data_IF_220695572236
#
_entry.id   IF_220695572236
#
_cell.length_a   1.000
_cell.length_b   1.000
_cell.length_c   1.000
_cell.angle_alpha   90.00
_cell.angle_beta   90.00
_cell.angle_gamma   90.00
#
_symmetry.space_group_name_H-M   'P 1'
#
loop_
_entity.id
_entity.type
_entity.pdbx_description
1 polymer ?
#
# COMPACT_ATOMS: atom_id res chain seq x y z
N UNK A 1 4.27 55.35 7.52
CA UNK A 1 5.39 54.21 8.15
C UNK A 1 4.00 53.39 8.26
N UNK A 2 2.69 53.16 7.15
CA UNK A 2 1.74 52.77 7.71
C UNK A 2 1.21 51.32 6.64
N UNK A 3 1.68 51.69 5.36
CA UNK A 3 1.37 50.43 4.38
C UNK A 3 1.85 49.12 4.02
N UNK A 4 3.26 49.17 4.77
CA UNK A 4 4.01 47.75 4.91
C UNK A 4 3.31 47.19 5.36
N UNK A 5 2.38 47.19 6.46
CA UNK A 5 1.76 45.90 7.21
C UNK A 5 0.62 45.44 7.03
N UNK A 6 -0.12 46.29 5.63
CA UNK A 6 -0.77 45.61 5.14
C UNK A 6 -1.22 44.44 3.77
N UNK A 7 0.17 44.31 3.65
CA UNK A 7 0.79 43.25 2.38
C UNK A 7 0.89 42.16 3.47
N UNK A 8 1.98 41.86 4.65
CA UNK A 8 2.05 40.84 5.19
C UNK A 8 0.80 39.96 5.75
N UNK A 9 -0.58 40.85 5.70
CA UNK A 9 -1.59 40.07 6.36
C UNK A 9 -2.46 39.09 5.52
N UNK A 10 -2.45 39.24 3.79
CA UNK A 10 -2.81 38.69 2.90
C UNK A 10 -1.76 37.03 2.49
N UNK A 11 -0.86 37.54 2.78
CA UNK A 11 -0.04 36.34 2.26
C UNK A 11 -0.41 34.84 3.39
N UNK A 12 -0.67 35.77 4.49
CA UNK A 12 -1.06 34.35 5.66
C UNK A 12 -2.07 33.42 5.56
N UNK A 13 -3.07 33.88 4.50
CA UNK A 13 -4.68 33.19 4.43
C UNK A 13 -4.38 32.05 3.41
N UNK A 14 -3.54 32.17 3.00
CA UNK A 14 -3.53 31.17 1.36
C UNK A 14 -3.00 29.89 1.87
N UNK A 15 -1.82 29.93 3.49
CA UNK A 15 -1.25 29.03 3.71
C UNK A 15 -2.54 27.90 4.69
N UNK A 16 -3.54 28.51 4.79
CA UNK A 16 -5.14 27.72 5.57
C UNK A 16 -6.07 26.89 4.79
N UNK A 17 -5.89 26.54 3.80
CA UNK A 17 -6.73 25.69 3.27
C UNK A 17 -6.06 24.23 3.27
N UNK A 18 -5.18 23.91 3.63
CA UNK A 18 -4.40 22.72 4.44
C UNK A 18 -5.83 21.75 5.05
N UNK A 19 -6.95 22.13 5.42
CA UNK A 19 -7.97 21.00 6.06
C UNK A 19 -8.07 19.86 4.51
N UNK A 20 -7.25 18.45 5.31
CA UNK A 20 -7.33 17.52 3.92
C UNK A 20 -8.48 16.97 4.09
N UNK A 21 -9.89 17.81 3.72
CA UNK A 21 -11.14 17.42 3.31
C UNK A 21 -11.16 16.23 2.38
N UNK A 22 -12.08 15.90 1.86
CA UNK A 22 -12.83 15.07 1.21
C UNK A 22 -11.99 15.23 -0.43
N UNK A 23 -11.71 14.42 -0.88
CA UNK A 23 -10.59 14.38 -2.40
C UNK A 23 -11.91 13.89 -3.70
N UNK A 24 -11.97 15.06 -4.54
CA UNK A 24 -12.72 14.19 -5.58
C UNK A 24 -11.53 12.80 -6.36
N UNK A 25 -12.84 11.92 -6.64
CA UNK A 25 -12.75 11.00 -7.30
C UNK A 25 -11.76 10.72 -8.43
N UNK A 26 -12.17 12.01 -9.35
CA UNK A 26 -11.97 12.36 -11.13
C UNK A 26 -10.60 11.85 -11.24
N UNK A 27 -9.50 12.71 -10.70
CA UNK A 27 -8.12 12.58 -10.91
C UNK A 27 -7.70 11.25 -10.80
N UNK A 28 -8.49 10.49 -9.59
CA UNK A 28 -7.79 8.85 -9.66
C UNK A 28 -8.25 8.13 -10.59
N UNK A 29 -9.60 8.12 -11.25
CA UNK A 29 -9.78 7.80 -12.66
C UNK A 29 -8.93 7.51 -14.15
N UNK A 30 -9.71 8.94 -13.84
CA UNK A 30 -8.99 9.92 -15.33
C UNK A 30 -7.36 9.67 -15.23
N UNK A 31 -6.50 10.07 -14.53
CA UNK A 31 -4.94 9.56 -14.20
C UNK A 31 -4.18 9.05 -13.17
N UNK A 32 -4.56 7.43 -12.76
CA UNK A 32 -4.10 6.89 -11.97
C UNK A 32 -2.40 6.87 -11.52
N UNK A 33 -2.07 7.28 -12.74
CA UNK A 33 -0.18 6.94 -12.62
C UNK A 33 -0.09 8.62 -11.90
N UNK A 34 -0.83 9.89 -12.59
CA UNK A 34 -0.24 11.12 -12.08
C UNK A 34 -0.60 11.36 -10.81
N UNK A 35 -1.98 10.69 -10.43
CA UNK A 35 -2.26 10.98 -9.52
C UNK A 35 -1.43 10.23 -8.22
N UNK A 36 -1.33 8.96 -8.47
CA UNK A 36 0.01 8.44 -7.30
C UNK A 36 1.13 8.36 -7.21
N UNK A 37 1.66 9.46 -8.51
CA UNK A 37 2.97 9.94 -8.31
C UNK A 37 3.06 11.48 -7.46
N UNK A 38 1.48 11.99 -7.73
CA UNK A 38 1.69 12.91 -6.86
C UNK A 38 1.67 12.89 -4.74
N UNK A 39 0.52 11.71 -5.15
CA UNK A 39 -0.18 11.71 -3.43
C UNK A 39 0.73 10.46 -2.81
N UNK A 40 1.61 9.49 -3.87
CA UNK A 40 2.46 8.47 -3.06
C UNK A 40 3.71 8.45 -3.49
N UNK A 41 4.36 9.35 -3.93
CA UNK A 41 5.69 9.27 -3.92
C UNK A 41 6.72 9.31 -3.13
N UNK A 42 7.79 8.67 -2.73
CA UNK A 42 8.92 9.52 -1.45
C UNK A 42 8.20 10.72 -0.71
N UNK A 43 8.49 11.62 -1.83
CA UNK A 43 8.53 13.11 -1.77
C UNK A 43 7.37 13.67 -1.32
N UNK A 44 6.42 12.62 -1.25
CA UNK A 44 4.61 12.65 -0.64
C UNK A 44 4.29 12.39 0.26
N UNK A 45 5.34 11.29 0.91
CA UNK A 45 5.18 10.79 2.19
C UNK A 45 5.72 11.52 3.25
N UNK A 46 4.95 11.32 4.47
CA UNK A 46 5.50 12.18 5.84
C UNK A 46 6.68 12.12 5.83
N UNK A 47 7.69 13.25 6.26
CA UNK A 47 9.54 13.06 6.85
C UNK A 47 9.68 12.00 7.71
N UNK A 48 9.11 12.02 8.83
CA UNK A 48 9.06 10.60 9.52
C UNK A 48 9.34 9.40 8.95
N UNK A 49 8.23 9.28 7.81
CA UNK A 49 8.07 7.51 6.92
C UNK A 49 9.19 8.10 6.10
N UNK A 50 9.43 8.55 5.41
CA UNK A 50 10.54 9.18 4.46
C UNK A 50 12.05 8.38 5.02
N UNK A 51 12.36 8.78 6.74
CA UNK A 51 13.13 8.55 7.20
C UNK A 51 13.16 6.65 7.66
N UNK A 52 12.32 6.18 7.51
CA UNK A 52 12.05 4.45 7.83
C UNK A 52 12.75 4.09 6.35
N UNK A 53 12.94 4.61 5.08
CA UNK A 53 12.93 4.19 3.75
C UNK A 53 14.56 4.19 3.72
N UNK A 54 15.33 3.28 3.06
CA UNK A 54 16.62 3.54 2.97
C UNK A 54 17.19 4.21 1.45
N UNK A 55 18.51 4.99 1.77
CA UNK A 55 18.75 5.49 0.37
C UNK A 55 18.24 4.66 -1.18
N UNK A 56 18.47 5.61 -2.49
CA UNK A 56 17.67 5.27 -3.49
C UNK A 56 18.84 4.17 -3.70
N UNK A 57 18.62 2.95 -4.51
CA UNK A 57 19.40 2.22 -5.11
C UNK A 57 20.01 1.07 -3.84
N UNK A 58 19.71 1.34 -2.60
CA UNK A 58 20.15 0.08 -1.79
C UNK A 58 19.45 -0.72 -1.42
N UNK A 59 18.28 -1.05 -2.55
CA UNK A 59 17.36 -2.32 -2.00
C UNK A 59 16.76 -2.26 -3.71
N UNK A 60 17.97 -3.14 -4.29
CA UNK A 60 17.59 -3.06 -5.98
C UNK A 60 16.22 -4.41 -6.68
N UNK A 61 15.18 -3.70 -6.89
CA UNK A 61 14.27 -4.66 -7.56
C UNK A 61 15.02 -5.16 -9.34
N UNK A 62 14.29 -6.68 -9.56
CA UNK A 62 14.65 -6.76 -10.62
C UNK A 62 13.71 -5.76 -11.85
N UNK A 63 12.83 -5.24 -11.47
CA UNK A 63 11.71 -4.62 -12.40
C UNK A 63 11.93 -3.08 -11.86
N UNK A 64 11.66 -2.15 -13.17
CA UNK A 64 10.79 -0.84 -12.72
C UNK A 64 9.17 -0.87 -12.51
N UNK A 65 8.75 -1.74 -13.42
CA UNK A 65 6.94 -2.26 -13.04
C UNK A 65 6.91 -3.66 -13.48
N UNK A 66 5.94 -3.77 -12.33
CA UNK A 66 5.19 -5.16 -12.15
C UNK A 66 3.95 -5.27 -12.42
N UNK A 67 3.34 -5.92 -13.33
CA UNK A 67 1.70 -5.56 -13.46
C UNK A 67 1.17 -7.40 -13.21
N UNK A 68 0.53 -6.94 -12.01
CA UNK A 68 -0.32 -8.65 -11.29
C UNK A 68 -1.52 -8.50 -11.83
N UNK A 69 -2.33 -9.70 -12.07
CA UNK A 69 -3.85 -9.79 -12.43
C UNK A 69 -4.34 -11.18 -11.90
N UNK A 70 -5.51 -11.00 -11.98
CA UNK A 70 -6.06 -12.62 -10.84
C UNK A 70 -7.45 -11.81 -10.67
N UNK A 71 -8.07 -12.74 -9.78
CA UNK A 71 -9.08 -12.69 -9.21
C UNK A 71 -9.34 -12.87 -7.57
N UNK A 72 -10.39 -12.24 -7.08
CA UNK A 72 -10.18 -12.17 -5.46
C UNK A 72 -11.91 -12.47 -4.89
N UNK A 73 -11.89 -13.10 -4.32
CA UNK A 73 -13.60 -13.48 -3.60
C UNK A 73 -13.45 -13.64 -2.08
N UNK A 74 -14.59 -13.32 -1.72
CA UNK A 74 -14.93 -14.54 -0.25
C UNK A 74 -15.19 -16.11 -0.62
N UNK A 75 -14.54 -16.76 0.31
CA UNK A 75 -14.69 -18.09 0.32
C UNK A 75 -15.71 -18.13 0.62
N UNK A 76 -16.31 -17.76 1.25
CA UNK A 76 -18.10 -18.06 1.62
C UNK A 76 -19.24 -18.06 0.02
N UNK A 77 -18.70 -17.17 -0.69
CA UNK A 77 -19.04 -16.78 -2.19
C UNK A 77 -18.23 -17.16 -3.08
N UNK A 78 -17.43 -18.28 -3.37
CA UNK A 78 -16.56 -18.32 -4.57
C UNK A 78 -16.96 -18.08 -6.34
N UNK A 79 -18.08 -18.08 -6.33
CA UNK A 79 -18.78 -17.38 -7.39
C UNK A 79 -18.92 -16.39 -8.01
N UNK A 80 -18.42 -15.38 -6.50
CA UNK A 80 -18.47 -13.95 -6.47
C UNK A 80 -17.25 -12.89 -6.86
N UNK A 81 -17.03 -13.75 -7.62
CA UNK A 81 -15.07 -13.19 -8.20
C UNK A 81 -15.07 -11.59 -8.54
N UNK A 82 -14.38 -10.95 -8.17
CA UNK A 82 -13.71 -9.69 -8.78
C UNK A 82 -12.13 -9.73 -9.22
N UNK A 83 -12.18 -9.26 -10.54
CA UNK A 83 -10.90 -9.14 -11.16
C UNK A 83 -10.02 -8.07 -10.66
N UNK A 84 -9.09 -8.38 -10.59
CA UNK A 84 -8.03 -7.38 -10.09
C UNK A 84 -7.06 -7.07 -11.04
N UNK A 85 -6.25 -5.96 -11.21
CA UNK A 85 -5.03 -5.35 -11.76
C UNK A 85 -4.46 -4.85 -10.69
N UNK A 86 -3.28 -5.03 -10.83
CA UNK A 86 -2.14 -3.88 -9.38
C UNK A 86 -0.99 -3.65 -10.45
N UNK A 87 -0.78 -2.76 -10.26
CA UNK A 87 0.81 -2.04 -10.84
C UNK A 87 1.18 -1.70 -9.61
N UNK A 88 2.73 -2.63 -9.64
CA UNK A 88 3.76 -1.86 -8.75
C UNK A 88 4.82 -0.86 -9.77
N UNK A 89 4.99 -0.19 -8.59
CA UNK A 89 6.35 0.97 -9.47
C UNK A 89 7.11 1.19 -8.76
N UNK A 90 8.38 1.09 -9.32
CA UNK A 90 10.05 0.93 -8.75
C UNK A 90 10.48 2.43 -9.05
N UNK A 91 10.02 3.23 -8.37
CA UNK A 91 10.63 4.75 -8.41
C UNK A 91 12.54 4.95 -8.30
N UNK A 92 12.67 4.11 -6.99
CA UNK A 92 14.28 4.45 -6.59
C UNK A 92 14.81 3.39 -6.06
N UNK A 93 14.32 2.21 -6.10
CA UNK A 93 15.21 1.04 -5.37
C UNK A 93 15.36 1.52 -4.59
N UNK A 94 14.66 1.49 -3.34
CA UNK A 94 14.36 2.05 -2.22
C UNK A 94 13.85 0.88 -0.59
N UNK A 95 13.30 -0.33 -1.37
CA UNK A 95 12.23 -0.66 -0.94
C UNK A 95 11.04 -0.48 -0.91
N UNK A 96 10.50 0.82 -1.41
CA UNK A 96 9.50 1.46 -1.64
C UNK A 96 8.94 1.41 -2.89
N UNK A 97 7.66 0.66 -3.23
CA UNK A 97 6.59 0.64 -4.13
C UNK A 97 5.82 1.72 -4.12
N UNK A 98 5.09 2.22 -5.74
CA UNK A 98 4.23 2.31 -5.43
C UNK A 98 3.08 1.72 -6.09
N UNK A 99 1.87 1.46 -5.57
CA UNK A 99 0.73 0.47 -5.84
C UNK A 99 -0.13 0.90 -6.40
N UNK A 100 -0.98 0.61 -7.64
CA UNK A 100 -1.96 1.04 -8.48
C UNK A 100 -2.72 0.05 -8.27
N UNK A 101 -3.50 -0.52 -7.83
CA UNK A 101 -5.11 -1.63 -8.03
C UNK A 101 -6.25 -0.96 -8.72
N UNK A 102 -6.69 -1.89 -9.61
CA UNK A 102 -8.24 -1.69 -9.25
C UNK A 102 -8.81 -3.28 -9.55
N UNK A 103 -10.12 -3.30 -8.98
CA UNK A 103 -10.67 -4.27 -9.23
C UNK A 103 -12.30 -3.71 -9.99
N UNK A 104 -12.60 -5.13 -11.03
CA UNK A 104 -13.42 -5.08 -11.72
C UNK A 104 -14.77 -5.72 -11.14
N UNK A 105 -16.64 -6.10 -11.61
CA UNK A 105 -17.34 -6.82 -11.41
C UNK A 105 -17.88 -6.84 -12.72
N UNK A 106 -18.10 -7.78 -13.74
CA UNK A 106 -18.61 -8.15 -14.61
C UNK A 106 -17.95 -6.83 -15.77
N UNK A 107 -16.83 -6.54 -15.93
CA UNK A 107 -16.02 -5.79 -16.50
C UNK A 107 -16.39 -4.26 -16.25
N UNK A 108 -17.16 -4.02 -15.25
CA UNK A 108 -17.54 -2.80 -14.54
C UNK A 108 -16.33 -2.32 -13.59
N UNK A 109 -15.43 -1.29 -13.10
CA UNK A 109 -14.49 -0.39 -12.24
C UNK A 109 -15.36 -0.55 -10.88
N UNK A 110 -15.14 -1.36 -9.99
CA UNK A 110 -15.86 -1.04 -8.85
C UNK A 110 -14.90 -0.63 -7.56
N UNK A 111 -14.03 -0.77 -8.02
CA UNK A 111 -12.83 -0.03 -7.14
C UNK A 111 -11.65 0.65 -7.23
N UNK A 112 -10.84 1.68 -6.90
CA UNK A 112 -9.44 1.87 -7.17
C UNK A 112 -8.75 2.03 -5.75
N UNK A 113 -7.44 1.52 -6.12
CA UNK A 113 -6.81 1.45 -4.50
C UNK A 113 -5.67 2.11 -5.09
N UNK A 114 -4.85 2.98 -3.95
CA UNK A 114 -3.74 3.56 -4.67
C UNK A 114 -3.14 3.47 -3.17
N UNK A 115 -1.57 3.27 -3.23
CA UNK A 115 -0.74 2.77 -1.86
C UNK A 115 0.98 3.43 -2.31
N UNK A 116 1.44 4.12 -0.98
CA UNK A 116 3.33 3.58 -1.05
C UNK A 116 3.23 2.50 -0.14
N UNK A 117 4.17 0.96 -0.79
CA UNK A 117 3.89 0.08 0.30
C UNK A 117 5.70 -0.16 -0.07
N UNK A 118 6.17 -1.09 1.60
CA UNK A 118 7.43 -1.60 1.51
C UNK A 118 7.43 -3.04 1.22
N UNK A 119 7.92 -3.18 -0.55
CA UNK A 119 7.92 -4.56 -0.70
C UNK A 119 6.45 -5.00 -1.37
N UNK A 120 5.67 -4.57 -0.98
CA UNK A 120 4.36 -4.83 -1.57
C UNK A 120 3.60 -5.56 -0.31
N UNK A 121 4.32 -5.15 1.35
CA UNK A 121 3.81 -6.22 2.06
C UNK A 121 3.40 -5.33 3.52
N UNK A 122 4.25 -3.96 3.07
CA UNK A 122 3.59 -3.11 4.69
C UNK A 122 2.95 -1.55 3.83
N UNK A 123 2.10 -0.76 4.60
CA UNK A 123 1.87 0.14 3.65
C UNK A 123 1.97 1.54 4.40
N UNK A 124 2.84 2.12 3.83
CA UNK A 124 3.33 3.32 4.39
C UNK A 124 2.16 4.72 4.15
N UNK A 125 1.25 4.67 2.92
CA UNK A 125 0.65 5.37 2.94
C UNK A 125 -0.64 4.50 1.83
N UNK A 126 -2.27 4.80 2.09
CA UNK A 126 -3.08 4.34 1.41
C UNK A 126 -4.03 5.52 1.08
N UNK A 127 -4.91 4.76 0.48
CA UNK A 127 -6.11 4.96 -0.07
C UNK A 127 -7.00 4.52 -1.55
N UNK A 128 -8.40 4.38 -1.12
CA UNK A 128 -9.26 4.12 -1.79
C UNK A 128 -10.40 4.62 -2.92
N UNK A 129 -10.27 4.45 -3.84
CA UNK A 129 -11.99 5.25 -4.38
C UNK A 129 -12.91 4.39 -5.22
N UNK A 130 -14.20 4.67 -5.19
CA UNK A 130 -15.21 4.32 -5.55
C UNK A 130 -16.06 4.54 -6.50
N UNK A 131 -15.79 4.67 -7.79
CA UNK A 131 -15.93 5.60 -9.40
C UNK A 131 -17.28 6.06 -9.20
N UNK A 132 -17.85 5.54 -8.68
CA UNK A 132 -19.39 5.66 -8.65
C UNK A 132 -19.59 6.99 -7.41
N UNK A 133 -18.33 7.48 -6.94
CA UNK A 133 -18.39 8.55 -5.74
C UNK A 133 -18.21 9.51 -6.10
N UNK A 134 -18.53 10.86 -5.78
CA UNK A 134 -18.04 11.66 -5.95
C UNK A 134 -16.64 12.25 -5.40
N UNK A 135 -16.68 11.89 -4.22
CA UNK A 135 -15.70 12.48 -3.44
C UNK A 135 -15.30 10.74 -2.43
N UNK A 136 -13.66 10.68 -1.86
CA UNK A 136 -13.05 10.05 -0.96
C UNK A 136 -12.45 10.54 -0.05
N UNK A 137 -12.85 9.63 1.40
CA UNK A 137 -11.88 10.01 2.33
C UNK A 137 -10.33 10.76 1.92
N UNK A 138 -9.75 11.54 2.67
CA UNK A 138 -8.19 11.79 2.17
C UNK A 138 -7.14 10.89 2.43
N UNK A 139 -6.25 10.69 1.93
CA UNK A 139 -5.23 9.43 1.88
C UNK A 139 -4.84 9.52 3.55
N UNK A 140 -4.26 8.08 3.94
CA UNK A 140 -3.55 8.07 5.22
C UNK A 140 -2.41 7.63 4.86
N UNK A 141 -1.19 7.95 5.73
CA UNK A 141 0.17 8.23 5.45
C UNK A 141 0.15 7.07 7.40
N UNK A 142 1.56 6.25 7.34
CA UNK A 142 2.28 5.85 8.42
C UNK A 142 3.08 6.89 8.78
N UNK A 143 3.47 7.50 9.67
CA UNK A 143 3.54 8.41 10.46
C UNK A 143 4.65 7.75 11.78
N UNK A 144 6.06 8.13 12.35
CA UNK A 144 6.90 7.34 13.34
C UNK A 144 6.67 6.06 13.34
N UNK A 145 7.77 5.51 13.49
CA UNK A 145 8.23 4.12 13.71
C UNK A 145 8.75 3.66 15.46
N UNK A 146 7.59 3.37 15.93
CA UNK A 146 8.45 2.24 17.20
C UNK A 146 8.94 1.02 17.31
N UNK A 147 8.82 0.47 16.04
CA UNK A 147 9.46 -0.56 15.62
C UNK A 147 9.13 -0.64 13.80
N UNK A 148 10.47 -0.96 13.75
CA UNK A 148 10.48 -0.78 11.78
C UNK A 148 11.44 -2.22 12.05
N UNK A 149 11.20 -3.20 10.81
CA UNK A 149 11.90 -4.38 10.71
C UNK A 149 11.98 -4.09 8.60
N UNK A 150 13.44 -4.72 8.59
CA UNK A 150 13.84 -4.51 6.95
C UNK A 150 13.25 -5.95 6.55
N UNK A 151 12.62 -5.28 5.42
CA UNK A 151 11.80 -6.64 4.50
C UNK A 151 13.06 -7.09 3.39
N UNK A 152 14.42 -6.40 3.34
CA UNK A 152 15.61 -6.59 2.32
C UNK A 152 15.83 -7.54 2.54
N UNK A 153 16.16 -8.29 2.89
CA UNK A 153 16.48 -9.69 3.58
C UNK A 153 15.62 -11.10 4.28
N UNK A 154 14.40 -11.19 3.63
CA UNK A 154 13.69 -12.17 4.25
C UNK A 154 13.95 -13.57 4.17
N UNK A 155 14.21 -13.65 5.30
CA UNK A 155 14.76 -15.10 5.64
C UNK A 155 13.11 -16.58 6.24
N UNK A 156 13.32 -17.29 5.96
CA UNK A 156 12.78 -18.73 6.85
C UNK A 156 12.38 -18.54 8.17
N UNK A 157 11.32 -18.91 8.48
CA UNK A 157 11.30 -19.40 10.05
C UNK A 157 11.76 -17.87 11.04
N UNK A 158 11.12 -16.98 10.78
CA UNK A 158 11.59 -15.29 11.20
C UNK A 158 10.21 -14.43 11.41
N UNK A 159 10.51 -13.50 12.26
CA UNK A 159 9.97 -12.44 12.83
C UNK A 159 9.72 -10.75 12.37
N UNK A 160 9.06 -10.26 11.54
CA UNK A 160 8.95 -9.03 11.26
C UNK A 160 7.83 -8.26 11.89
N UNK A 161 8.72 -7.03 12.36
CA UNK A 161 7.53 -6.21 13.52
C UNK A 161 7.55 -4.93 12.65
N UNK A 162 6.60 -4.26 12.55
CA UNK A 162 5.99 -2.63 12.18
C UNK A 162 5.18 -2.04 13.33
N UNK A 163 5.69 -1.25 14.01
CA UNK A 163 4.53 -0.25 14.71
C UNK A 163 4.44 1.13 14.47
N UNK A 164 3.56 1.65 13.71
CA UNK A 164 3.29 2.88 13.30
C UNK A 164 2.11 3.97 13.91
N UNK A 165 1.96 4.53 13.22
CA UNK A 165 0.65 5.48 13.53
C UNK A 165 -0.26 5.53 12.14
N UNK A 166 -1.06 5.50 12.21
CA UNK A 166 -1.59 5.75 10.92
C UNK A 166 -2.63 7.30 10.66
N UNK A 167 -1.96 8.31 10.49
CA UNK A 167 -2.92 9.58 10.08
C UNK A 167 -2.80 10.27 8.78
N UNK A 168 -4.05 11.04 8.40
CA UNK A 168 -4.11 12.33 6.97
C UNK A 168 -2.94 13.10 7.41
N UNK A 169 -2.84 14.28 6.24
CA UNK A 169 -1.97 15.11 6.44
C UNK A 169 -2.56 16.42 7.55
N UNK A 170 -3.64 16.47 7.51
CA UNK A 170 -4.15 17.12 9.07
C UNK A 170 -3.57 17.68 10.31
N UNK A 171 -3.38 18.61 10.54
CA UNK A 171 -2.48 18.81 11.60
C UNK A 171 -3.54 18.32 12.77
N UNK A 172 -4.72 18.23 12.68
CA UNK A 172 -5.47 17.92 13.98
C UNK A 172 -5.68 15.97 13.62
N UNK A 173 -5.18 15.89 13.13
CA UNK A 173 -5.04 14.55 12.52
C UNK A 173 -4.06 13.60 13.03
N UNK A 174 -4.22 13.96 14.52
CA UNK A 174 -3.33 13.16 15.85
C UNK A 174 -3.47 11.46 15.59
N UNK A 175 -3.50 10.80 14.18
CA UNK A 175 -3.60 9.00 13.70
C UNK A 175 -3.60 8.55 14.76
N UNK A 176 -3.80 6.73 14.42
CA UNK A 176 -4.50 5.90 15.10
C UNK A 176 -2.99 5.08 15.32
N UNK A 177 -2.38 4.52 16.78
CA UNK A 177 -1.44 3.30 16.46
C UNK A 177 -1.73 2.01 15.77
N UNK A 178 -0.83 1.52 14.63
CA UNK A 178 -1.45 0.48 14.19
C UNK A 178 -0.14 -0.27 14.15
N UNK A 179 -0.44 -1.73 14.22
CA UNK A 179 1.11 -2.61 14.71
C UNK A 179 0.59 -3.42 13.30
N UNK A 180 1.39 -4.04 12.90
CA UNK A 180 1.44 -5.09 12.17
C UNK A 180 2.84 -5.95 12.90
N UNK A 181 2.60 -7.18 12.43
CA UNK A 181 3.86 -8.60 13.16
C UNK A 181 3.31 -9.49 11.92
N UNK A 182 4.30 -9.81 11.38
CA UNK A 182 4.70 -10.72 10.50
C UNK A 182 5.79 -12.13 10.52
N UNK A 183 4.58 -13.68 10.16
CA UNK A 183 6.07 -14.34 10.42
C UNK A 183 6.46 -15.01 9.12
N UNK A 184 7.29 -15.53 9.28
CA UNK A 184 7.75 -16.50 8.06
C UNK A 184 7.71 -18.14 8.53
N UNK A 185 6.83 -18.28 7.24
CA UNK A 185 7.24 -20.18 7.24
C UNK A 185 8.34 -20.66 6.40
N UNK A 186 8.52 -22.22 5.58
CA UNK A 186 9.06 -22.40 4.76
C UNK A 186 8.72 -21.99 3.60
N UNK A 187 10.17 -22.11 2.48
CA UNK A 187 9.81 -21.57 1.34
C UNK A 187 9.40 -22.85 0.38
N UNK A 188 8.87 -22.53 -0.70
CA UNK A 188 8.37 -23.49 -1.60
C UNK A 188 8.10 -22.88 -2.91
N UNK A 189 8.16 -23.57 -4.32
CA UNK A 189 8.11 -22.68 -5.72
C UNK A 189 7.39 -22.10 -5.98
N UNK A 190 7.69 -20.62 -6.80
CA UNK A 190 7.02 -19.23 -7.32
C UNK A 190 6.11 -20.13 -7.79
N UNK A 191 5.90 -20.95 -8.40
CA UNK A 191 5.25 -21.54 -9.70
C UNK A 191 3.78 -22.11 -8.63
N UNK A 192 3.90 -22.37 -7.47
CA UNK A 192 2.36 -22.75 -6.77
C UNK A 192 1.47 -21.63 -6.59
N UNK A 193 2.25 -20.28 -6.74
CA UNK A 193 1.41 -19.00 -6.46
C UNK A 193 0.51 -19.02 -7.95
N UNK A 194 1.70 -18.77 -9.13
CA UNK A 194 1.52 -19.02 -10.82
C UNK A 194 2.50 -19.69 -11.57
N UNK A 195 1.66 -20.82 -12.23
CA UNK A 195 2.58 -21.13 -12.60
C UNK A 195 3.81 -20.66 -13.69
N UNK A 196 3.30 -19.60 -14.36
CA UNK A 196 4.75 -18.78 -14.91
C UNK A 196 5.96 -17.98 -13.72
N UNK A 197 5.93 -18.05 -12.68
CA UNK A 197 6.58 -17.35 -12.01
C UNK A 197 7.45 -18.64 -11.72
N UNK A 198 9.01 -17.69 -11.57
CA UNK A 198 10.10 -19.13 -11.55
C UNK A 198 10.41 -18.85 -10.14
N UNK A 199 11.75 -19.18 -9.82
CA UNK A 199 12.37 -18.79 -8.50
C UNK A 199 11.56 -19.70 -6.97
N UNK A 200 11.58 -19.37 -5.99
CA UNK A 200 11.09 -19.77 -5.23
C UNK A 200 10.29 -18.32 -4.31
N UNK A 201 8.96 -18.88 -3.33
CA UNK A 201 8.32 -17.82 -2.45
C UNK A 201 8.49 -18.67 -1.39
N UNK A 202 8.57 -17.36 -0.37
CA UNK A 202 8.43 -17.90 1.40
C UNK A 202 7.00 -17.40 2.05
N UNK A 203 6.39 -18.60 2.83
CA UNK A 203 4.94 -17.84 3.27
C UNK A 203 5.32 -16.73 4.31
N UNK A 204 4.56 -15.77 4.41
CA UNK A 204 4.68 -14.52 5.01
C UNK A 204 3.03 -14.65 5.16
N UNK A 205 2.55 -14.27 7.11
CA UNK A 205 1.38 -14.08 7.23
C UNK A 205 1.52 -12.91 8.05
N UNK A 206 1.14 -12.19 8.05
CA UNK A 206 0.76 -10.87 8.60
C UNK A 206 -0.26 -10.70 9.35
N UNK A 207 -0.30 -10.62 10.73
CA UNK A 207 -1.68 -9.66 11.43
C UNK A 207 -1.31 -8.45 11.63
N UNK A 208 -2.30 -7.68 11.30
CA UNK A 208 -2.62 -6.31 11.76
C UNK A 208 -3.84 -6.15 13.04
N UNK A 209 -3.30 -4.98 14.29
CA UNK A 209 -3.84 -5.09 15.49
C UNK A 209 -3.80 -3.57 15.55
N UNK A 210 -5.01 -2.90 15.98
CA UNK A 210 -5.23 -1.57 16.77
C UNK A 210 -4.60 -1.52 17.70
N UNK A 211 -4.33 -0.54 18.94
CA UNK A 211 -4.16 0.18 19.56
C UNK A 211 -4.57 -0.58 20.87
N UNK A 212 -5.95 -1.60 20.60
CA UNK A 212 -5.87 -2.84 21.88
C UNK A 212 -5.61 -3.95 21.91
N UNK A 213 -4.67 -3.95 20.78
CA UNK A 213 -4.43 -5.37 20.52
C UNK A 213 -6.01 -6.74 19.67
N UNK A 214 -6.60 -5.73 19.42
CA UNK A 214 -7.67 -6.68 18.54
C UNK A 214 -6.81 -6.23 17.20
N UNK A 215 -7.11 -7.90 16.62
CA UNK A 215 -6.68 -8.09 15.34
C UNK A 215 -7.46 -7.51 14.44
N UNK A 216 -7.53 -6.98 13.14
CA UNK A 216 -8.27 -5.95 12.75
C UNK A 216 -8.10 -6.64 10.85
N UNK A 217 -6.92 -7.64 10.75
CA UNK A 217 -6.68 -7.99 9.30
C UNK A 217 -5.59 -9.31 9.45
N UNK A 218 -5.35 -10.31 9.21
CA UNK A 218 -4.29 -11.54 8.94
C UNK A 218 -4.53 -11.41 7.05
N UNK A 219 -3.51 -11.45 6.42
CA UNK A 219 -2.73 -11.56 5.26
C UNK A 219 -1.90 -12.85 5.12
N UNK A 220 -1.83 -13.26 4.29
CA UNK A 220 -1.21 -14.50 4.32
C UNK A 220 -0.34 -14.34 2.34
N UNK A 221 0.86 -13.48 2.74
CA UNK A 221 1.65 -13.49 1.12
C UNK A 221 2.67 -14.50 1.06
N UNK A 222 2.46 -14.80 -0.16
CA UNK A 222 3.66 -15.65 -0.92
C UNK A 222 4.93 -14.10 -1.05
N UNK A 223 5.66 -14.66 -0.39
CA UNK A 223 6.89 -13.07 -0.73
C UNK A 223 7.85 -14.06 -2.15
N UNK A 224 8.04 -13.51 -2.86
CA UNK A 224 8.50 -13.62 -4.22
C UNK A 224 9.87 -13.46 -4.04
N UNK A 225 10.83 -14.19 -3.74
CA UNK A 225 12.23 -13.85 -3.30
C UNK A 225 13.31 -13.07 -4.15
N UNK A 226 12.84 -13.72 -5.63
CA UNK A 226 13.95 -13.22 -6.74
C UNK A 226 13.38 -12.02 -7.14
N UNK A 227 11.95 -11.25 -6.80
CA UNK A 227 10.82 -10.16 -7.00
C UNK A 227 11.59 -9.70 -5.79
N UNK A 228 11.80 -9.62 -4.52
CA UNK A 228 11.48 -8.61 -3.34
C UNK A 228 10.45 -8.20 -3.27
N UNK A 229 9.01 -8.83 -3.26
CA UNK A 229 7.71 -8.58 -3.54
C UNK A 229 7.00 -9.47 -2.92
N UNK A 230 5.90 -9.23 -2.24
CA UNK A 230 4.63 -10.14 -1.24
C UNK A 230 3.40 -9.95 -2.17
N UNK A 231 3.18 -11.02 -2.65
CA UNK A 231 1.83 -11.24 -3.31
C UNK A 231 0.75 -11.71 -2.07
N UNK A 232 -0.34 -11.18 -2.17
CA UNK A 232 -1.18 -11.65 -1.44
C UNK A 232 -2.00 -12.65 -1.30
N UNK A 233 -2.22 -13.83 -1.07
CA UNK A 233 -2.51 -15.40 -1.32
C UNK A 233 -3.88 -15.57 -0.87
N UNK A 234 -4.61 -14.67 0.52
CA UNK A 234 -5.46 -14.72 1.09
C UNK A 234 -5.48 -13.61 2.14
N UNK A 235 -6.56 -12.92 2.87
CA UNK A 235 -6.80 -12.42 3.86
C UNK A 235 -8.16 -13.08 4.71
N UNK A 236 -7.59 -12.58 6.09
CA UNK A 236 -8.91 -12.49 7.02
C UNK A 236 -9.13 -10.89 7.28
N UNK A 237 -10.65 -10.74 7.51
CA UNK A 237 -10.78 -9.54 8.44
C UNK A 237 -11.97 -10.00 9.40
N UNK A 238 -12.72 -8.99 9.62
CA UNK A 238 -14.11 -9.15 10.47
C UNK A 238 -14.81 -9.08 9.61
N UNK A 239 -15.11 -9.10 8.45
CA UNK A 239 -15.87 -9.73 7.22
C UNK A 239 -15.82 -10.62 6.40
N UNK A 240 -15.30 -10.89 6.44
CA UNK A 240 -15.13 -12.45 5.42
C UNK A 240 -13.52 -12.98 5.40
N UNK A 241 -13.09 -13.63 4.59
CA UNK A 241 -11.79 -14.49 4.23
C UNK A 241 -11.98 -14.67 2.73
N UNK A 242 -10.88 -13.75 2.41
CA UNK A 242 -10.78 -13.52 0.89
C UNK A 242 -9.32 -14.43 0.66
N UNK A 243 -9.88 -14.82 -0.84
CA UNK A 243 -8.41 -15.51 -1.33
C UNK A 243 -8.31 -14.95 -2.74
N UNK A 244 -6.92 -15.35 -2.97
CA UNK A 244 -6.77 -14.56 -4.55
C UNK A 244 -6.17 -15.80 -5.49
N UNK A 245 -6.39 -16.19 -6.93
CA UNK A 245 -5.96 -16.45 -7.67
C UNK A 245 -5.39 -15.90 -8.74
N UNK A 246 -4.12 -15.94 -8.93
CA UNK A 246 -3.15 -15.53 -9.87
C UNK A 246 -3.46 -16.03 -11.27
N UNK A 247 -3.34 -15.08 -11.89
CA UNK A 247 -4.20 -14.77 -13.63
C UNK A 247 -2.29 -14.79 -14.56
N UNK A 248 -1.70 -13.68 -14.51
CA UNK A 248 -0.69 -13.07 -14.60
C UNK A 248 0.62 -12.42 -13.94
N UNK A 249 1.67 -12.43 -14.04
CA UNK A 249 2.49 -11.38 -13.53
C UNK A 249 3.56 -11.03 -15.20
N UNK A 250 3.66 -9.40 -14.84
CA UNK A 250 4.58 -8.99 -15.99
C UNK A 250 5.62 -8.52 -15.36
N UNK A 251 6.70 -8.54 -15.23
CA UNK A 251 7.66 -7.70 -14.56
C UNK A 251 8.86 -7.08 -15.64
N UNK A 252 8.59 -5.70 -15.70
CA UNK A 252 9.37 -5.05 -17.04
C UNK A 252 10.35 -3.85 -16.19
#
# INVERSE_FOLDING_TARGET
MHDKLRLAAVAASIALTGCAGNMKVQPMTADPEGYSANAFSYAALPVATQALLKPPGSEPYPFKRAVIKGWSFDKRKPEDKLAFETLFINDRDDGMLRQIGKSEANGLLVNRFFAAVYHGAVALGSQSASPSRTWTAPPRYSRAANAWSSLADIKENSEYRFELRESTKDPLDTGRPWTRACKTGAAYPASKLLPALAGRAIEMTCVDANENAVTQREVVYGWLVDYKLALSVSSKTPNGVYATEYESAQFQ
#
